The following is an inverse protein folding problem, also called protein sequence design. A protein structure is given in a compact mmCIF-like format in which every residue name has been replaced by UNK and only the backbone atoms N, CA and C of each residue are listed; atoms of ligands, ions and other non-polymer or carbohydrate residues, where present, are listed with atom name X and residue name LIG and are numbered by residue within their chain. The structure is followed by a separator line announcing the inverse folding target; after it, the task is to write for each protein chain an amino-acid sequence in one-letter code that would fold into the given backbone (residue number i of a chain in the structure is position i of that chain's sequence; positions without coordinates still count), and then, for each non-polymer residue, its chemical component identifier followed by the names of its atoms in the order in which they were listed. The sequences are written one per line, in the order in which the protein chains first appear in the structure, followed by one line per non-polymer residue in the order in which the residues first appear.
data_IF_408030595651
#
_entry.id   IF_408030595651
#
_cell.length_a   1.000
_cell.length_b   1.000
_cell.length_c   1.000
_cell.angle_alpha   90.00
_cell.angle_beta   90.00
_cell.angle_gamma   90.00
#
_symmetry.space_group_name_H-M   'P 1'
#
loop_
_entity.id
_entity.type
_entity.pdbx_description
1 polymer ?
#
# COMPACT_ATOMS: atom_id res chain seq x y z
N UNK A 1 -3.04 8.91 -12.41
CA UNK A 1 -1.43 8.96 -11.28
C UNK A 1 -1.03 8.38 -11.70
N UNK A 2 0.52 9.17 -11.34
CA UNK A 2 1.78 8.23 -12.08
C UNK A 2 2.26 8.09 -10.30
N UNK A 3 3.29 6.46 -10.59
CA UNK A 3 3.78 6.59 -8.76
C UNK A 3 5.30 7.73 -8.60
N UNK A 4 5.59 8.24 -9.43
CA UNK A 4 6.92 9.59 -9.11
C UNK A 4 5.84 10.60 -8.95
N UNK A 5 4.32 11.18 -9.63
CA UNK A 5 3.91 12.12 -8.70
C UNK A 5 3.13 11.86 -7.52
N UNK A 6 2.68 10.84 -7.42
CA UNK A 6 2.03 10.44 -6.16
C UNK A 6 3.38 10.14 -4.99
N UNK A 7 4.54 9.59 -5.03
CA UNK A 7 5.00 9.89 -3.93
C UNK A 7 6.09 11.45 -3.81
N UNK A 8 5.72 12.11 -4.58
CA UNK A 8 6.35 13.71 -4.76
C UNK A 8 5.43 14.26 -3.78
N UNK A 9 4.03 14.09 -3.32
CA UNK A 9 2.96 14.66 -2.39
C UNK A 9 3.47 14.21 -0.96
N UNK A 10 3.35 15.05 -0.31
CA UNK A 10 3.02 14.84 1.46
C UNK A 10 2.42 13.69 2.02
N UNK A 11 2.32 13.13 2.91
CA UNK A 11 2.42 11.66 3.21
C UNK A 11 0.67 12.36 3.98
N UNK A 12 -0.03 12.94 3.77
CA UNK A 12 -1.35 13.68 4.16
C UNK A 12 -2.06 13.29 2.79
N UNK A 13 -1.79 14.00 1.79
CA UNK A 13 -2.69 13.97 0.42
C UNK A 13 -2.14 12.45 -0.06
N UNK A 14 -0.99 11.53 0.39
CA UNK A 14 -0.62 10.12 -0.18
C UNK A 14 -1.75 9.34 -0.13
N UNK A 15 -1.87 9.46 1.58
CA UNK A 15 -2.86 8.78 2.52
C UNK A 15 -4.70 9.02 1.97
N UNK A 16 -4.63 10.77 1.91
CA UNK A 16 -5.94 10.84 1.08
C UNK A 16 -6.06 10.02 -0.56
N UNK A 17 -5.16 10.49 -0.92
CA UNK A 17 -5.18 9.94 -2.30
C UNK A 17 -5.60 7.85 -2.41
N UNK A 18 -5.16 7.49 -1.24
CA UNK A 18 -5.19 5.70 -1.10
C UNK A 18 -7.09 5.57 -0.75
N UNK A 19 -7.33 6.84 -0.13
CA UNK A 19 -8.76 6.66 1.09
C UNK A 19 -9.94 7.05 -0.11
N UNK A 20 -9.26 7.88 -0.64
CA UNK A 20 -10.55 8.47 -1.79
C UNK A 20 -10.59 7.97 -3.36
N UNK A 21 -9.35 7.25 -3.64
CA UNK A 21 -8.93 6.68 -5.46
C UNK A 21 -8.71 5.47 -5.15
N UNK A 22 -8.20 4.86 -3.88
CA UNK A 22 -7.28 3.73 -3.96
C UNK A 22 -8.59 2.21 -3.68
N UNK A 23 -8.16 0.99 -3.59
CA UNK A 23 -8.53 -0.34 -3.45
C UNK A 23 -7.94 -1.25 -2.77
N UNK A 24 -8.05 -0.95 -1.30
CA UNK A 24 -7.23 -2.03 -0.42
C UNK A 24 -7.60 -3.29 -0.62
N UNK A 25 -6.57 -3.97 -1.21
CA UNK A 25 -6.00 -5.51 -2.55
C UNK A 25 -5.78 -6.54 -0.86
N UNK A 26 -4.76 -5.75 0.19
CA UNK A 26 -4.38 -7.13 0.96
C UNK A 26 -3.89 -6.10 2.92
N UNK A 27 -4.26 -7.06 3.64
CA UNK A 27 -3.32 -6.41 4.72
C UNK A 27 -2.24 -8.45 5.22
N UNK A 28 -1.19 -7.69 5.52
CA UNK A 28 -0.23 -8.51 5.27
C UNK A 28 0.78 -7.77 6.85
N UNK A 29 0.69 -9.00 8.09
CA UNK A 29 0.89 -8.83 9.34
C UNK A 29 1.99 -9.89 9.54
N UNK A 30 3.06 -9.22 9.74
CA UNK A 30 4.70 -9.22 10.39
C UNK A 30 5.37 -8.97 11.38
N UNK A 31 5.06 -9.52 12.62
CA UNK A 31 5.95 -8.93 13.86
C UNK A 31 5.63 -7.91 14.63
N UNK A 32 6.24 -7.02 14.22
CA UNK A 32 5.91 -5.68 14.92
C UNK A 32 5.57 -4.40 13.79
N UNK A 33 5.74 -5.36 12.68
CA UNK A 33 5.15 -4.29 11.16
C UNK A 33 4.03 -4.88 10.66
N UNK A 34 2.76 -3.71 10.12
CA UNK A 34 1.63 -4.09 9.23
C UNK A 34 1.91 -3.48 8.35
N UNK A 35 1.46 -4.29 7.40
CA UNK A 35 1.37 -3.58 5.89
C UNK A 35 0.32 -3.83 5.18
N UNK A 36 0.03 -2.68 4.40
CA UNK A 36 -1.91 -2.01 3.74
C UNK A 36 -0.98 -2.38 2.11
N UNK A 37 -1.57 -3.06 1.34
CA UNK A 37 -1.10 -2.80 0.07
C UNK A 37 -2.53 -2.51 -0.46
N UNK A 38 -2.69 -1.55 -1.25
CA UNK A 38 -3.42 -0.92 -2.31
C UNK A 38 -3.00 -0.78 -3.59
N UNK A 39 -4.10 -1.06 -4.64
CA UNK A 39 -3.97 -0.60 -5.83
C UNK A 39 -4.63 0.98 -6.34
N UNK A 40 -3.66 1.44 -7.14
CA UNK A 40 -4.34 3.22 -7.22
C UNK A 40 -4.05 3.08 -8.82
N UNK A 41 -4.75 3.45 -9.65
CA UNK A 41 -5.06 3.12 -10.54
C UNK A 41 -4.48 2.34 -11.38
N UNK A 42 -3.34 2.59 -11.90
CA UNK A 42 -1.91 1.88 -12.82
C UNK A 42 -0.76 1.39 -12.13
N UNK A 43 -0.99 0.89 -10.79
CA UNK A 43 -0.34 1.14 -9.77
C UNK A 43 -0.35 0.96 -8.45
N UNK A 44 0.55 -0.07 -7.87
CA UNK A 44 0.65 -0.60 -6.38
C UNK A 44 1.32 0.48 -5.52
N UNK A 45 0.66 0.40 -3.91
CA UNK A 45 1.08 1.24 -3.17
C UNK A 45 1.26 0.30 -1.79
N UNK A 46 2.49 0.34 -1.14
CA UNK A 46 2.34 -0.53 0.01
C UNK A 46 2.96 0.21 1.33
N UNK A 47 2.06 0.70 2.40
CA UNK A 47 2.06 1.15 3.07
C UNK A 47 2.46 0.37 4.42
N UNK A 48 4.43 0.71 4.92
CA UNK A 48 4.63 -0.24 6.14
C UNK A 48 4.09 0.61 7.58
N UNK A 49 3.36 0.38 8.52
CA UNK A 49 3.24 0.73 10.17
C UNK A 49 3.98 -0.11 10.90
N UNK A 50 4.28 0.51 11.89
CA UNK A 50 4.55 -0.25 13.49
C UNK A 50 2.79 -0.35 14.17
N UNK A 51 3.28 -1.59 14.41
CA UNK A 51 2.20 -2.69 14.92
C UNK A 51 1.55 -2.27 16.21
N UNK A 52 2.47 -1.32 16.72
CA UNK A 52 2.34 -0.83 18.57
C UNK A 52 1.82 0.15 18.47
N UNK A 53 2.41 1.46 17.44
CA UNK A 53 2.34 3.04 17.39
C UNK A 53 1.35 3.46 16.55
N UNK A 54 1.22 2.83 15.81
CA UNK A 54 0.61 2.62 14.55
C UNK A 54 0.93 3.79 13.24
N UNK A 55 2.10 4.44 13.59
CA UNK A 55 2.48 5.35 12.97
C UNK A 55 3.35 4.82 11.50
N UNK A 56 2.85 5.44 10.59
CA UNK A 56 3.48 5.32 9.13
C UNK A 56 4.97 5.10 9.40
N UNK A 57 5.53 4.35 9.02
CA UNK A 57 7.09 3.69 8.83
C UNK A 57 7.60 4.41 7.44
N UNK A 58 6.66 4.01 6.19
CA UNK A 58 6.92 4.03 4.87
C UNK A 58 5.84 3.73 4.02
N UNK A 59 5.71 4.83 2.86
CA UNK A 59 5.21 4.24 1.33
C UNK A 59 6.06 3.92 0.61
N UNK A 60 5.46 3.16 -0.32
CA UNK A 60 6.35 2.63 -1.18
C UNK A 60 5.20 2.48 -3.02
N UNK A 61 5.31 3.22 -3.88
CA UNK A 61 4.83 2.71 -4.78
C UNK A 61 5.45 2.34 -5.73
N UNK A 62 4.99 1.64 -6.27
CA UNK A 62 5.86 0.50 -7.45
C UNK A 62 4.69 0.07 -9.06
N UNK A 63 5.06 -0.40 -9.58
CA UNK A 63 4.37 -1.10 -10.89
C UNK A 63 4.71 -2.52 -11.26
N UNK A 64 5.89 -3.41 -10.68
CA UNK A 64 6.06 -4.51 -10.81
C UNK A 64 4.96 -5.03 -9.95
N UNK A 65 4.99 -6.56 -10.36
CA UNK A 65 4.20 -7.66 -10.00
C UNK A 65 5.02 -8.61 -9.21
N UNK A 66 6.56 -8.13 -9.19
CA UNK A 66 7.08 -8.94 -8.32
C UNK A 66 6.85 -8.75 -6.84
N UNK A 67 6.91 -7.69 -6.35
CA UNK A 67 6.30 -7.44 -5.00
C UNK A 67 5.00 -7.43 -4.59
N UNK A 68 4.14 -8.44 -5.01
CA UNK A 68 2.67 -8.84 -4.70
C UNK A 68 3.01 -10.19 -4.42
N UNK A 69 4.16 -10.73 -4.26
CA UNK A 69 4.50 -11.96 -4.58
C UNK A 69 4.37 -12.67 -2.65
N UNK A 70 4.78 -11.66 -1.64
CA UNK A 70 4.63 -11.70 -0.93
C UNK A 70 3.04 -11.30 0.42
N UNK A 71 1.90 -11.03 -0.57
CA UNK A 71 0.54 -10.63 -1.15
C UNK A 71 -0.34 -11.87 -1.48
N UNK A 72 0.41 -12.53 -1.98
CA UNK A 72 -0.39 -13.80 -2.72
C UNK A 72 -1.44 -14.58 -1.98
N UNK A 73 -0.57 -15.11 -0.79
CA UNK A 73 -1.77 -15.87 0.31
C UNK A 73 -2.88 -14.82 0.68
N UNK A 74 -2.68 -13.25 0.64
CA UNK A 74 -3.92 -12.64 0.91
C UNK A 74 -5.15 -11.93 -0.16
N UNK A 75 -4.46 -12.20 -1.05
CA UNK A 75 -5.19 -11.80 -2.43
C UNK A 75 -6.65 -12.88 -2.43
N UNK A 76 -7.63 -12.21 -1.78
CA UNK A 76 -8.26 -13.24 -2.70
C UNK A 76 -9.42 -13.04 -3.49
N UNK A 77 -9.43 -14.10 -4.36
CA UNK A 77 -10.31 -13.75 -6.00
C UNK A 77 -11.62 -12.63 -5.68
N UNK A 78 -11.88 -12.10 -6.27
CA UNK A 78 -13.01 -11.21 -5.70
C UNK A 78 -14.50 -12.40 -6.72
N UNK A 79 -14.97 -12.57 -5.85
CA UNK A 79 -16.05 -13.60 -6.49
C UNK A 79 -17.26 -12.58 -7.35
#
# INVERSE_FOLDING_TARGET
MDPAHFTSLDTEDQLNALYFEGSVLANRYEDEFIFLLYSLDSFYVEIRHDAYTNRILQVSAFKSTDKLEPYLPYLTEAY
#
